data_IF_472014420504
#
_entry.id   IF_472014420504
#
_cell.length_a   1.000
_cell.length_b   1.000
_cell.length_c   1.000
_cell.angle_alpha   90.00
_cell.angle_beta   90.00
_cell.angle_gamma   90.00
#
_symmetry.space_group_name_H-M   'P 1'
#
loop_
_entity.id
_entity.type
_entity.pdbx_description
1 polymer ?
#
# COMPACT_ATOMS: atom_id res chain seq x y z
N UNK A 1 9.98 -13.09 -3.05
CA UNK A 1 10.56 -11.77 -1.85
C UNK A 1 9.43 -10.55 -1.97
N UNK A 2 9.07 -10.16 -0.46
CA UNK A 2 7.79 -9.66 -0.30
C UNK A 2 8.76 -8.29 -0.80
N UNK A 3 7.67 -7.76 -1.55
CA UNK A 3 8.26 -5.98 -2.43
C UNK A 3 7.86 -5.16 -1.34
N UNK A 4 6.95 -5.26 -0.65
CA UNK A 4 6.59 -4.46 0.24
C UNK A 4 6.53 -4.91 1.77
N UNK A 5 7.39 -5.16 2.56
CA UNK A 5 7.56 -5.79 3.88
C UNK A 5 6.91 -4.41 5.46
N UNK A 6 6.42 -5.18 5.95
CA UNK A 6 6.06 -4.49 6.97
C UNK A 6 6.59 -3.37 7.82
N UNK A 7 5.88 -2.38 7.41
CA UNK A 7 6.63 -0.83 8.14
C UNK A 7 7.30 -0.18 6.82
N UNK A 8 6.92 -0.57 5.53
CA UNK A 8 7.79 0.17 4.57
C UNK A 8 6.65 1.45 3.97
N UNK A 9 7.48 2.44 3.74
CA UNK A 9 7.09 3.51 3.55
C UNK A 9 6.66 3.51 2.17
N UNK A 10 5.41 4.07 1.32
CA UNK A 10 4.66 3.93 0.24
C UNK A 10 3.96 5.54 0.34
N UNK A 11 3.82 5.48 -1.13
CA UNK A 11 2.93 6.19 -1.83
C UNK A 11 1.64 5.96 -2.54
N UNK A 12 0.78 6.77 -2.83
CA UNK A 12 -0.48 6.27 -3.89
C UNK A 12 -0.85 7.45 -4.48
N UNK A 13 -1.57 7.41 -5.74
CA UNK A 13 -2.66 8.55 -5.66
C UNK A 13 -4.13 7.95 -5.74
N UNK A 14 -4.48 8.86 -5.04
CA UNK A 14 -5.94 9.39 -4.83
C UNK A 14 -7.00 9.38 -5.92
N UNK A 15 -8.30 9.08 -6.05
CA UNK A 15 -8.88 9.55 -7.41
C UNK A 15 -8.57 10.77 -7.67
N UNK A 16 -8.97 11.94 -6.74
CA UNK A 16 -8.51 13.25 -7.14
C UNK A 16 -6.84 13.82 -7.47
N UNK A 17 -6.42 12.74 -7.84
CA UNK A 17 -5.15 12.91 -8.00
C UNK A 17 -4.27 13.50 -7.07
N UNK A 18 -4.54 13.20 -5.42
CA UNK A 18 -3.66 13.87 -4.50
C UNK A 18 -2.59 12.50 -4.49
N UNK A 19 -1.29 12.83 -3.62
CA UNK A 19 -0.66 11.58 -3.30
C UNK A 19 -0.82 11.52 -1.97
N UNK A 20 -0.81 10.24 -1.39
CA UNK A 20 -1.02 9.85 -0.12
C UNK A 20 0.13 9.22 0.41
N UNK A 21 0.76 9.34 1.49
CA UNK A 21 1.79 8.50 2.36
C UNK A 21 0.89 7.78 3.23
N UNK A 22 2.08 6.42 2.90
CA UNK A 22 1.55 5.81 4.85
C UNK A 22 2.72 4.85 4.70
N UNK A 23 2.54 3.88 6.04
CA UNK A 23 2.98 2.49 6.08
C UNK A 23 2.42 1.50 5.83
N UNK A 24 3.36 0.45 5.26
CA UNK A 24 2.93 -0.76 5.04
C UNK A 24 2.10 -1.67 6.40
N UNK A 25 1.06 -2.08 6.75
CA UNK A 25 0.63 -2.54 7.89
C UNK A 25 0.76 -4.52 7.48
N UNK A 26 0.57 -4.51 6.32
CA UNK A 26 0.28 -5.83 6.62
C UNK A 26 0.25 -6.42 4.64
N UNK A 27 0.57 -7.29 3.85
CA UNK A 27 0.58 -7.76 2.62
C UNK A 27 -0.12 -9.18 2.74
N UNK A 28 -1.20 -9.61 1.96
CA UNK A 28 -1.85 -10.53 1.65
C UNK A 28 -2.03 -10.64 0.01
N UNK A 29 -2.09 -12.08 0.02
CA UNK A 29 -2.62 -12.46 -1.61
C UNK A 29 -3.74 -13.53 -1.44
N UNK A 30 -4.99 -12.74 -2.60
CA UNK A 30 -5.84 -13.38 -2.89
C UNK A 30 -6.16 -14.38 -3.52
N UNK A 31 -6.94 -15.09 -3.71
CA UNK A 31 -7.15 -16.45 -4.06
C UNK A 31 -6.55 -16.36 -5.89
N UNK A 32 -6.72 -15.46 -5.72
CA UNK A 32 -6.67 -14.79 -7.72
C UNK A 32 -5.48 -14.79 -8.09
N UNK A 33 -4.94 -14.86 -7.15
CA UNK A 33 -3.32 -14.53 -6.89
C UNK A 33 -2.72 -13.44 -6.80
N UNK A 34 -3.44 -12.03 -6.75
CA UNK A 34 -3.32 -10.78 -7.06
C UNK A 34 -2.61 -10.02 -5.37
N UNK A 35 -1.75 -9.60 -5.31
CA UNK A 35 -1.22 -9.24 -3.90
C UNK A 35 -1.74 -7.99 -3.85
N UNK A 36 -2.12 -7.55 -2.14
CA UNK A 36 -2.64 -6.58 -2.02
C UNK A 36 -2.03 -6.36 -0.20
N UNK A 37 -1.50 -5.22 -0.64
CA UNK A 37 -1.08 -4.36 0.58
C UNK A 37 -1.91 -3.37 1.26
N UNK A 38 -1.89 -3.61 2.81
CA UNK A 38 -2.91 -3.09 3.47
C UNK A 38 -2.13 -1.91 4.01
N UNK A 39 -2.52 -0.81 4.09
CA UNK A 39 -1.44 1.15 4.27
C UNK A 39 -2.12 1.27 5.04
N UNK A 40 -1.52 1.63 5.98
CA UNK A 40 -1.60 2.55 7.25
C UNK A 40 -1.49 4.05 6.84
N UNK A 41 -2.11 4.97 6.11
CA UNK A 41 -2.16 6.16 5.32
C UNK A 41 -1.89 7.12 6.72
N UNK A 42 -0.47 8.16 6.55
CA UNK A 42 -0.59 8.97 8.06
C UNK A 42 -1.77 9.74 8.57
N UNK A 43 -3.28 9.82 7.90
CA UNK A 43 -4.40 10.53 7.91
C UNK A 43 -4.51 10.02 9.34
N UNK A 44 -4.16 8.20 9.77
CA UNK A 44 -4.88 7.13 10.23
C UNK A 44 -5.76 6.48 9.74
N UNK A 45 -6.40 6.60 8.55
CA UNK A 45 -7.26 4.99 7.86
C UNK A 45 -6.55 4.09 7.14
N UNK A 46 -6.70 3.18 7.55
CA UNK A 46 -5.69 1.59 6.50
C UNK A 46 -6.92 1.58 5.25
N UNK A 47 -5.90 1.56 4.54
CA UNK A 47 -6.54 1.36 3.03
C UNK A 47 -6.29 -0.01 3.02
N UNK A 48 -7.08 -1.03 1.51
CA UNK A 48 -6.07 -2.01 1.06
C UNK A 48 -5.80 -1.53 -0.42
N UNK A 49 -4.79 -1.81 -1.00
CA UNK A 49 -4.62 -1.52 -2.42
C UNK A 49 -3.69 -2.60 -3.43
N UNK A 50 -3.56 -3.22 -4.60
CA UNK A 50 -3.16 -3.75 -5.32
C UNK A 50 -1.58 -3.22 -4.92
N UNK A 51 -0.52 -4.11 -5.13
CA UNK A 51 0.75 -4.15 -5.16
C UNK A 51 1.03 -3.06 -6.22
N UNK A 52 0.24 -3.31 -7.40
CA UNK A 52 0.33 -2.08 -8.47
C UNK A 52 0.26 -1.10 -8.73
N UNK A 53 -0.40 -0.55 -7.40
CA UNK A 53 -1.14 0.87 -7.83
C UNK A 53 0.09 1.78 -6.58
N UNK A 54 1.00 0.97 -6.10
CA UNK A 54 1.52 1.74 -4.87
C UNK A 54 2.96 1.63 -5.16
N UNK A 55 3.67 3.17 -4.57
CA UNK A 55 5.29 2.75 -5.16
C UNK A 55 5.95 3.11 -3.61
N UNK A 56 7.17 2.24 -3.55
CA UNK A 56 7.75 3.00 -2.23
C UNK A 56 8.77 4.08 -2.07
N UNK A 57 8.43 4.29 -1.12
CA UNK A 57 9.43 6.02 -0.77
C UNK A 57 10.69 5.30 -0.12
N UNK A 58 11.32 6.41 -1.19
CA UNK A 58 13.01 5.82 -0.80
C UNK A 58 14.05 6.76 0.06
#
# INVERSE_FOLDING_TARGET
MNTFPDGTRVFYWDVNGTIKYGAVESTSRMTDGTQVVNVKVDGGITVSLPVSSVSKVT
#
